data_IF_056638647600
#
_entry.id   IF_056638647600
#
_cell.length_a   1.000
_cell.length_b   1.000
_cell.length_c   1.000
_cell.angle_alpha   90.00
_cell.angle_beta   90.00
_cell.angle_gamma   90.00
#
_symmetry.space_group_name_H-M   'P 1'
#
loop_
_entity.id
_entity.type
_entity.pdbx_description
1 polymer ?
#
# COMPACT_ATOMS: atom_id res chain seq x y z
N UNK A 1 -2.71 -8.54 -0.49
CA UNK A 1 -3.11 -7.49 -0.08
C UNK A 1 -2.82 -6.38 -1.52
N UNK A 2 -3.39 -5.13 -1.78
CA UNK A 2 -3.22 -4.58 -2.74
C UNK A 2 -3.42 -3.22 -2.81
N UNK A 3 -2.91 -2.50 -3.35
CA UNK A 3 -2.82 -0.62 -2.86
C UNK A 3 -3.07 -0.98 -4.96
N UNK A 4 -3.99 0.31 -5.24
CA UNK A 4 -4.00 0.68 -6.69
C UNK A 4 -3.76 2.07 -6.84
N UNK A 5 -2.42 2.15 -5.77
CA UNK A 5 -2.22 3.70 -6.65
C UNK A 5 -0.81 3.05 -7.82
N UNK A 6 -1.02 3.37 -8.73
CA UNK A 6 -0.81 5.46 -8.71
C UNK A 6 -2.42 5.89 -8.98
N UNK A 7 -3.29 4.98 -9.31
CA UNK A 7 -4.72 5.62 -9.85
C UNK A 7 -5.33 6.61 -8.70
N UNK A 8 -6.08 7.33 -8.98
CA UNK A 8 -7.24 8.56 -8.17
C UNK A 8 -7.67 7.61 -7.30
N UNK A 9 -8.21 7.86 -5.83
CA UNK A 9 -8.91 7.18 -4.99
C UNK A 9 -10.45 7.57 -5.99
N UNK A 10 -10.70 8.57 -6.75
CA UNK A 10 -11.84 9.03 -6.78
C UNK A 10 -12.47 7.80 -8.29
N UNK A 11 -11.44 7.29 -8.76
CA UNK A 11 -11.54 6.24 -9.91
C UNK A 11 -12.13 4.94 -9.25
N UNK A 12 -11.77 4.42 -8.10
CA UNK A 12 -11.60 3.28 -7.65
C UNK A 12 -13.24 3.32 -7.37
N UNK A 13 -13.90 1.75 -7.65
CA UNK A 13 -14.83 1.63 -7.51
C UNK A 13 -15.43 1.14 -5.75
N UNK A 14 -16.41 1.66 -5.42
CA UNK A 14 -16.89 0.97 -3.40
C UNK A 14 -16.02 -0.28 -3.14
N UNK A 15 -16.21 -1.10 -4.12
CA UNK A 15 -15.02 -2.70 -3.51
C UNK A 15 -14.33 -2.31 -3.34
N UNK A 16 -13.03 -1.53 -4.20
CA UNK A 16 -11.78 -1.63 -3.97
C UNK A 16 -11.52 -0.36 -3.65
N UNK A 17 -12.38 0.96 -3.02
CA UNK A 17 -12.20 1.57 -2.29
C UNK A 17 -11.68 1.35 -0.88
N UNK A 18 -12.64 0.38 -0.56
CA UNK A 18 -12.97 -0.16 1.03
C UNK A 18 -11.68 -1.08 1.24
N UNK A 19 -11.75 -1.69 0.39
CA UNK A 19 -10.13 -3.20 0.21
C UNK A 19 -9.25 -2.11 0.65
N UNK A 20 -8.91 -1.45 -0.44
CA UNK A 20 -7.52 -0.60 -0.12
C UNK A 20 -7.40 -0.08 1.14
N UNK A 21 -8.68 0.98 1.54
CA UNK A 21 -8.66 1.25 2.91
C UNK A 21 -8.16 0.73 4.16
N UNK A 22 -8.67 -0.81 3.93
CA UNK A 22 -8.30 -1.30 5.31
C UNK A 22 -6.86 -2.44 4.91
N UNK A 23 -6.69 -2.91 3.41
CA UNK A 23 -5.53 -3.32 3.14
C UNK A 23 -3.99 -2.21 3.55
N UNK A 24 -4.13 -1.55 3.73
CA UNK A 24 -3.42 -0.33 3.94
C UNK A 24 -3.01 -0.20 5.50
N UNK A 25 -3.82 -0.50 5.91
CA UNK A 25 -3.47 -0.49 8.07
C UNK A 25 -3.03 -1.58 8.17
N UNK A 26 -3.35 -2.74 7.64
CA UNK A 26 -2.57 -4.14 7.37
C UNK A 26 -1.16 -4.07 7.17
N UNK A 27 -1.00 -3.38 5.78
CA UNK A 27 0.69 -3.01 5.87
C UNK A 27 1.15 -2.65 6.51
N UNK A 28 0.53 -1.11 6.87
CA UNK A 28 0.84 -0.47 8.21
C UNK A 28 1.84 -1.24 8.97
N UNK A 29 0.96 -2.15 9.47
CA UNK A 29 1.34 -2.54 11.12
C UNK A 29 2.47 -3.70 10.71
N UNK A 30 2.12 -4.06 9.41
CA UNK A 30 3.13 -5.25 9.14
C UNK A 30 4.43 -4.63 9.22
N UNK A 31 5.03 -3.74 8.17
CA UNK A 31 6.07 -2.98 8.21
C UNK A 31 6.36 -1.96 9.35
N UNK A 32 5.66 -1.60 10.50
CA UNK A 32 5.62 -1.29 12.07
C UNK A 32 6.00 -2.56 12.95
N UNK A 33 6.10 -4.18 12.40
CA UNK A 33 6.52 -4.88 12.68
C UNK A 33 5.44 -5.41 14.40
N UNK A 34 4.17 -4.83 14.34
CA UNK A 34 2.95 -4.83 14.99
C UNK A 34 2.55 -6.24 14.45
N UNK A 35 2.79 -7.04 13.41
CA UNK A 35 2.72 -7.76 12.76
C UNK A 35 3.68 -8.74 11.85
N UNK A 36 3.54 -10.19 11.59
CA UNK A 36 4.52 -10.87 10.69
C UNK A 36 3.79 -11.12 9.62
N UNK A 37 2.50 -10.72 9.47
CA UNK A 37 1.51 -11.10 8.43
C UNK A 37 1.93 -10.31 7.10
N UNK A 38 1.99 -10.84 6.38
CA UNK A 38 2.35 -10.70 4.70
C UNK A 38 2.95 -9.49 4.89
N UNK A 39 4.38 -9.47 5.77
CA UNK A 39 5.69 -8.60 5.72
C UNK A 39 6.36 -8.83 4.54
N UNK A 40 6.29 -10.05 4.20
CA UNK A 40 7.45 -10.40 2.56
C UNK A 40 6.00 -10.32 1.13
N UNK A 41 5.13 -9.87 1.77
CA UNK A 41 4.35 -9.98 0.10
C UNK A 41 4.69 -8.54 -0.50
N UNK A 42 4.87 -8.41 -2.09
CA UNK A 42 5.25 -7.39 -3.00
C UNK A 42 5.19 -5.98 -2.52
N UNK A 43 3.60 -6.06 -2.45
CA UNK A 43 2.89 -4.99 -1.97
C UNK A 43 3.26 -4.29 -1.05
N UNK A 44 3.34 -5.19 0.10
CA UNK A 44 4.30 -4.52 1.69
C UNK A 44 5.49 -3.56 1.43
N UNK A 45 6.21 -4.59 1.04
CA UNK A 45 8.11 -4.33 0.30
C UNK A 45 7.94 -2.92 -0.40
N UNK A 46 6.85 -2.70 -1.49
CA UNK A 46 6.73 -1.37 -2.05
C UNK A 46 6.46 -0.18 -1.14
N UNK A 47 5.88 -0.42 -0.31
CA UNK A 47 5.90 0.73 0.89
C UNK A 47 6.36 1.07 1.55
N UNK A 48 7.49 0.09 2.27
CA UNK A 48 8.81 -0.06 3.44
C UNK A 48 9.24 1.31 3.16
N UNK A 49 9.38 2.37 4.14
CA UNK A 49 9.86 3.35 3.72
C UNK A 49 8.91 4.74 3.63
N UNK A 50 7.53 4.42 3.38
CA UNK A 50 6.66 5.48 2.58
C UNK A 50 5.73 5.93 3.55
N UNK A 51 6.05 5.54 4.98
CA UNK A 51 4.64 5.62 5.96
C UNK A 51 3.93 6.98 5.99
N UNK A 52 4.41 8.16 6.11
CA UNK A 52 3.66 9.22 5.50
C UNK A 52 2.79 9.56 3.95
N UNK A 53 3.06 9.23 3.28
CA UNK A 53 2.56 8.78 1.96
C UNK A 53 1.51 7.86 2.27
N UNK A 54 1.92 6.73 2.79
CA UNK A 54 0.87 5.79 3.10
C UNK A 54 -0.35 6.55 4.23
N UNK A 55 -0.13 7.22 4.57
CA UNK A 55 -1.07 7.63 5.88
C UNK A 55 -1.84 9.05 4.78
N UNK A 56 -1.15 9.67 4.17
CA UNK A 56 -2.02 10.24 2.77
C UNK A 56 -2.86 9.87 2.19
N UNK A 57 -2.77 8.72 1.71
CA UNK A 57 -3.38 7.68 0.87
C UNK A 57 -4.25 7.22 1.42
N UNK A 58 -4.70 6.66 3.10
CA UNK A 58 -5.18 6.30 3.93
C UNK A 58 -6.43 7.90 4.01
N UNK A 59 -6.25 8.94 4.22
CA UNK A 59 -6.99 9.84 4.61
C UNK A 59 -7.35 10.69 3.25
N UNK A 60 -6.86 10.03 2.20
CA UNK A 60 -7.37 10.51 0.99
C UNK A 60 -8.69 9.69 0.58
N UNK A 61 -8.53 8.47 0.67
CA UNK A 61 -9.34 7.13 0.77
C UNK A 61 -10.62 7.48 1.89
N UNK A 62 -10.33 7.63 2.99
CA UNK A 62 -11.65 8.00 4.07
C UNK A 62 -12.15 9.01 3.29
N UNK A 63 -11.30 10.22 3.18
CA UNK A 63 -12.47 11.42 2.53
C UNK A 63 -13.11 10.66 1.44
N UNK A 64 -12.89 9.77 0.27
CA UNK A 64 -13.78 9.82 -0.76
C UNK A 64 -14.54 8.82 -0.38
N UNK A 65 -14.08 7.99 0.52
CA UNK A 65 -15.59 7.14 1.76
C UNK A 65 -16.43 8.16 2.30
N UNK A 66 -16.16 9.15 3.06
CA UNK A 66 -17.21 10.39 3.58
C UNK A 66 -17.87 10.81 2.25
N UNK A 67 -17.37 11.29 1.18
CA UNK A 67 -17.69 11.59 -0.18
C UNK A 67 -19.27 11.15 -0.36
N UNK A 68 -18.54 9.78 -0.56
CA UNK A 68 -19.75 8.93 -0.89
C UNK A 68 -21.36 8.24 0.19
N UNK A 69 -20.77 8.61 1.51
CA UNK A 69 -22.24 8.44 2.13
C UNK A 69 -21.17 7.49 3.16
N UNK A 70 -19.95 6.87 3.15
CA UNK A 70 -19.74 5.59 3.83
C UNK A 70 -19.49 6.14 5.29
N UNK A 71 -19.69 5.41 6.71
CA UNK A 71 -20.10 5.65 7.61
C UNK A 71 -18.21 5.75 8.33
N UNK A 72 -17.34 5.48 8.15
CA UNK A 72 -16.06 5.96 8.18
C UNK A 72 -15.41 5.92 9.40
N UNK A 73 -15.05 4.75 10.48
CA UNK A 73 -14.83 4.58 11.77
C UNK A 73 -13.55 4.08 12.08
N UNK A 74 -12.67 4.11 11.06
CA UNK A 74 -11.47 3.38 11.34
C UNK A 74 -9.97 4.55 10.39
N UNK A 75 -9.64 5.40 11.54
CA UNK A 75 -8.69 5.97 11.35
C UNK A 75 -7.57 6.26 11.13
N UNK A 76 -6.24 6.91 10.74
CA UNK A 76 -4.90 6.11 10.60
C UNK A 76 -4.48 5.90 12.15
N UNK A 77 -3.54 4.90 13.05
CA UNK A 77 -3.69 4.76 14.39
C UNK A 77 -2.49 5.84 14.33
N UNK A 78 -2.39 6.18 15.58
CA UNK A 78 -0.96 7.09 16.12
C UNK A 78 0.17 5.87 16.00
N UNK A 79 1.48 6.62 15.81
CA UNK A 79 2.66 5.98 15.85
C UNK A 79 3.09 5.17 15.06
N UNK A 80 2.22 4.89 13.86
CA UNK A 80 2.32 3.83 12.39
C UNK A 80 3.11 5.25 11.34
N UNK A 81 3.38 6.15 11.97
CA UNK A 81 4.14 7.08 11.07
C UNK A 81 5.86 6.86 11.45
N UNK A 82 6.31 6.56 10.71
CA UNK A 82 8.20 6.01 11.06
C UNK A 82 8.76 7.69 10.30
N UNK A 83 9.17 8.70 11.86
CA UNK A 83 9.81 10.04 11.55
C UNK A 83 10.95 9.99 10.54
N UNK A 84 11.63 9.40 9.97
CA UNK A 84 12.44 8.53 9.17
C UNK A 84 12.05 8.23 7.52
N UNK A 85 10.90 7.91 7.67
CA UNK A 85 10.40 7.98 6.06
C UNK A 85 10.10 8.62 5.36
N UNK A 86 9.96 8.75 4.31
CA UNK A 86 9.79 9.98 3.08
C UNK A 86 8.43 10.35 2.65
N UNK A 87 8.44 11.44 2.36
CA UNK A 87 6.80 11.45 1.89
C UNK A 87 6.09 11.33 0.78
N UNK A 88 7.24 10.73 -0.20
CA UNK A 88 6.82 10.16 -1.46
C UNK A 88 6.64 9.17 -1.62
N UNK A 89 5.68 9.20 -2.33
CA UNK A 89 4.78 7.72 -3.01
C UNK A 89 5.80 6.62 -3.43
N UNK A 90 5.67 5.26 -3.40
CA UNK A 90 6.30 4.20 -3.82
C UNK A 90 6.09 3.97 -5.33
N UNK A 91 7.38 3.71 -5.63
CA UNK A 91 7.53 2.88 -7.37
C UNK A 91 5.88 2.68 -7.29
N UNK A 92 6.05 2.72 -8.84
CA UNK A 92 4.87 1.79 -9.39
C UNK A 92 4.90 0.58 -9.59
N UNK A 93 6.37 -0.19 -9.54
CA UNK A 93 6.63 -1.74 -9.88
C UNK A 93 7.73 -1.58 -8.58
N UNK A 94 7.61 -3.13 -7.84
CA UNK A 94 8.29 -3.35 -6.74
C UNK A 94 9.52 -3.69 -7.00
N UNK A 95 9.75 -3.95 -8.13
CA UNK A 95 11.37 -3.87 -8.82
C UNK A 95 11.36 -2.97 -10.15
N UNK A 96 12.69 -2.97 -10.87
CA UNK A 96 12.18 -2.03 -12.23
C UNK A 96 12.10 -3.35 -13.09
N UNK A 97 11.51 -3.24 -14.31
CA UNK A 97 11.00 -4.19 -15.27
C UNK A 97 12.17 -4.95 -15.95
N UNK A 98 13.55 -4.50 -15.83
CA UNK A 98 14.58 -5.54 -16.70
C UNK A 98 15.01 -6.23 -15.25
N UNK A 99 15.05 -6.30 -14.29
CA UNK A 99 15.05 -7.19 -13.07
C UNK A 99 13.92 -7.90 -13.29
N UNK A 100 13.09 -7.42 -12.83
CA UNK A 100 11.51 -8.69 -13.28
C UNK A 100 12.02 -9.92 -14.62
N UNK A 101 12.10 -9.18 -15.66
CA UNK A 101 12.59 -9.67 -16.74
C UNK A 101 13.55 -10.87 -16.86
N UNK A 102 14.71 -10.68 -15.99
CA UNK A 102 15.72 -11.56 -15.38
C UNK A 102 15.26 -12.49 -14.96
N UNK A 103 14.60 -12.22 -13.84
CA UNK A 103 14.31 -13.34 -12.39
C UNK A 103 13.64 -14.23 -13.69
N UNK A 104 12.41 -13.57 -14.76
CA UNK A 104 11.98 -14.67 -14.90
C UNK A 104 12.30 -15.96 -15.86
N UNK A 105 13.61 -15.32 -17.00
CA UNK A 105 14.07 -15.88 -17.70
C UNK A 105 15.08 -16.83 -16.59
N UNK A 106 16.11 -16.24 -16.16
CA UNK A 106 16.88 -17.27 -14.75
C UNK A 106 15.78 -18.45 -14.31
N UNK A 107 14.35 -18.29 -14.28
CA UNK A 107 13.49 -19.29 -13.53
C UNK A 107 12.90 -20.40 -14.60
N UNK A 108 13.07 -19.92 -15.71
CA UNK A 108 12.36 -20.68 -16.95
C UNK A 108 13.60 -21.33 -17.69
N UNK A 109 14.83 -20.83 -17.63
CA UNK A 109 16.28 -21.77 -18.02
C UNK A 109 16.66 -22.89 -17.38
N UNK A 110 15.85 -22.90 -16.17
CA UNK A 110 16.46 -24.28 -14.89
C UNK A 110 15.76 -25.11 -14.85
N UNK A 111 15.88 -26.03 -16.18
CA UNK A 111 14.82 -27.36 -15.97
C UNK A 111 15.68 -28.25 -16.90
#
# INVERSE_FOLDING_TARGET
>A
MRSWYPFPVEMLDDKRLLAEHNELLIMAKAIAGLNKGYANHPETRRWVGHSKAMKDRHDRLAAEMVRRGFNHRSPWPDGLINPTDGDDYPATLVEPLDVMKAKLQAKQGGL
#
